data_IF_755476655381
#
_entry.id   IF_755476655381
#
_cell.length_a   1.000
_cell.length_b   1.000
_cell.length_c   1.000
_cell.angle_alpha   90.00
_cell.angle_beta   90.00
_cell.angle_gamma   90.00
#
_symmetry.space_group_name_H-M   'P 1'
#
loop_
_entity.id
_entity.type
_entity.pdbx_description
1 polymer ?
#
# COMPACT_ATOMS: atom_id res chain seq x y z
N UNK A 1 -5.26 -20.16 -11.11
CA UNK A 1 -4.31 -20.84 -11.12
C UNK A 1 -3.45 -20.91 -12.03
N UNK A 2 -2.61 -21.06 -11.65
CA UNK A 2 -1.06 -21.13 -12.65
C UNK A 2 -0.34 -22.64 -12.02
N UNK A 3 -0.27 -23.29 -13.26
CA UNK A 3 0.46 -24.70 -13.78
C UNK A 3 1.40 -24.40 -14.82
N UNK A 4 2.18 -25.98 -14.63
CA UNK A 4 3.13 -25.80 -16.14
C UNK A 4 2.75 -26.61 -16.93
N UNK A 5 3.04 -26.57 -17.95
CA UNK A 5 3.41 -27.76 -19.34
C UNK A 5 4.96 -28.47 -19.12
N UNK A 6 4.88 -29.64 -19.65
CA UNK A 6 6.06 -30.26 -19.93
C UNK A 6 7.48 -29.54 -20.54
N UNK A 7 7.00 -28.38 -20.82
CA UNK A 7 8.63 -27.37 -21.69
C UNK A 7 8.38 -26.00 -21.01
N UNK A 8 7.69 -26.26 -19.63
CA UNK A 8 7.95 -25.36 -18.25
C UNK A 8 7.15 -24.00 -18.95
N UNK A 9 6.36 -23.85 -19.67
CA UNK A 9 5.65 -22.83 -20.10
C UNK A 9 4.20 -22.72 -19.32
N UNK A 10 4.06 -21.60 -18.48
CA UNK A 10 2.95 -21.27 -17.29
C UNK A 10 1.45 -21.82 -18.32
N UNK A 11 0.59 -22.04 -17.61
CA UNK A 11 -1.02 -22.48 -18.21
C UNK A 11 -1.52 -21.37 -16.79
N UNK A 12 -2.46 -20.53 -17.25
CA UNK A 12 -3.08 -19.97 -16.48
C UNK A 12 -4.69 -20.72 -16.61
N UNK A 13 -5.27 -21.11 -15.57
CA UNK A 13 -6.60 -21.04 -15.45
C UNK A 13 -7.47 -19.87 -15.24
N UNK A 14 -8.50 -19.28 -16.50
CA UNK A 14 -8.77 -17.97 -16.65
C UNK A 14 -10.30 -17.95 -16.59
N UNK A 15 -11.16 -16.81 -16.13
CA UNK A 15 -12.63 -17.24 -17.07
C UNK A 15 -12.77 -15.94 -17.64
N UNK A 16 -13.17 -15.49 -18.89
CA UNK A 16 -13.22 -14.39 -19.49
C UNK A 16 -14.69 -13.65 -18.36
N UNK A 17 -14.26 -12.45 -19.38
CA UNK A 17 -15.58 -11.24 -18.85
C UNK A 17 -16.91 -11.66 -19.85
N UNK A 18 -16.25 -11.93 -21.06
CA UNK A 18 -17.21 -12.13 -22.44
C UNK A 18 -17.17 -13.62 -22.97
N UNK A 19 -18.46 -13.55 -23.22
CA UNK A 19 -18.48 -15.28 -23.53
C UNK A 19 -18.90 -16.12 -22.78
N UNK A 20 -18.76 -17.85 -23.02
CA UNK A 20 -18.75 -18.80 -21.93
C UNK A 20 -18.44 -18.56 -20.17
N UNK A 21 -19.13 -18.38 -19.35
CA UNK A 21 -18.79 -18.40 -17.96
C UNK A 21 -18.23 -19.92 -17.78
N UNK A 22 -17.51 -20.15 -17.83
CA UNK A 22 -16.85 -21.78 -17.74
C UNK A 22 -15.12 -21.20 -17.59
N UNK A 23 -14.31 -21.66 -16.68
CA UNK A 23 -13.41 -21.57 -16.49
C UNK A 23 -12.64 -22.13 -17.92
N UNK A 24 -11.09 -21.58 -18.41
CA UNK A 24 -10.91 -21.91 -19.49
C UNK A 24 -8.82 -22.22 -19.37
N UNK A 25 -8.47 -22.98 -19.84
CA UNK A 25 -7.09 -23.33 -19.32
C UNK A 25 -5.85 -22.54 -20.78
N UNK A 26 -5.06 -21.35 -20.54
CA UNK A 26 -4.58 -20.74 -21.83
C UNK A 26 -2.90 -20.83 -21.12
N UNK A 27 -2.45 -21.37 -22.59
CA UNK A 27 -0.67 -20.81 -22.25
C UNK A 27 -0.30 -20.09 -22.60
N UNK A 28 0.58 -19.26 -21.92
CA UNK A 28 1.40 -18.08 -22.07
C UNK A 28 2.98 -18.70 -22.06
N UNK A 29 3.96 -17.54 -22.51
CA UNK A 29 5.34 -17.78 -23.06
C UNK A 29 5.48 -17.11 -21.41
N UNK A 30 4.89 -15.75 -20.62
CA UNK A 30 5.30 -14.85 -19.67
C UNK A 30 3.83 -14.56 -18.85
N UNK A 31 4.06 -15.24 -17.82
CA UNK A 31 3.02 -13.98 -16.91
C UNK A 31 3.75 -13.81 -15.72
N UNK A 32 3.43 -12.17 -15.52
CA UNK A 32 3.93 -11.21 -15.06
C UNK A 32 2.76 -10.91 -13.93
N UNK A 33 2.55 -11.04 -12.73
CA UNK A 33 1.81 -11.12 -11.04
C UNK A 33 2.19 -9.41 -10.85
N UNK A 34 0.81 -8.76 -10.87
CA UNK A 34 1.05 -7.23 -10.40
C UNK A 34 0.63 -7.34 -9.13
N UNK A 35 1.41 -7.83 -8.40
CA UNK A 35 1.07 -7.55 -6.62
C UNK A 35 1.01 -6.26 -6.31
N UNK A 36 -0.02 -6.57 -5.15
CA UNK A 36 -0.13 -5.48 -4.14
C UNK A 36 0.96 -5.37 -2.91
N UNK A 37 1.11 -4.00 -2.69
CA UNK A 37 1.92 -3.27 -1.22
C UNK A 37 1.74 -4.22 -0.17
N UNK A 38 2.25 -4.23 0.87
CA UNK A 38 1.84 -4.75 2.14
C UNK A 38 3.31 -3.86 2.87
N UNK A 39 3.23 -3.64 4.29
CA UNK A 39 4.06 -2.56 4.86
C UNK A 39 5.27 -3.02 5.03
N UNK A 40 6.68 -2.36 4.49
CA UNK A 40 7.86 -2.54 4.31
C UNK A 40 8.68 -2.60 5.20
N UNK A 41 8.11 -2.21 6.29
CA UNK A 41 9.09 -2.31 7.88
C UNK A 41 8.07 -1.99 8.97
N UNK A 42 8.57 -2.93 9.81
CA UNK A 42 7.90 -3.02 11.82
C UNK A 42 8.06 -1.72 12.22
N UNK A 43 7.08 -0.65 11.42
CA UNK A 43 7.51 0.69 12.60
C UNK A 43 7.01 0.63 13.84
N UNK A 44 6.25 -0.23 14.32
CA UNK A 44 6.21 -0.15 15.95
C UNK A 44 7.10 -0.57 16.53
N UNK A 45 8.10 -1.07 15.92
CA UNK A 45 10.08 -1.38 16.53
C UNK A 45 10.45 0.32 16.93
N UNK A 46 9.82 1.11 15.96
CA UNK A 46 10.92 2.43 16.05
C UNK A 46 10.29 3.36 17.85
N UNK A 47 9.40 2.72 18.41
CA UNK A 47 9.06 3.13 19.73
C UNK A 47 8.46 5.04 19.63
N UNK A 48 8.14 5.25 18.32
CA UNK A 48 7.01 6.66 18.30
C UNK A 48 6.56 7.15 18.85
N UNK A 49 5.42 5.92 19.66
CA UNK A 49 3.92 6.50 19.69
C UNK A 49 3.13 6.62 18.20
N UNK A 50 3.46 6.12 17.35
CA UNK A 50 2.41 6.00 15.74
C UNK A 50 2.15 4.50 15.81
N UNK A 51 0.55 4.64 15.44
CA UNK A 51 -0.27 3.49 15.80
C UNK A 51 -0.26 2.59 14.49
N UNK A 52 -0.91 1.00 14.70
CA UNK A 52 -1.00 0.56 13.38
C UNK A 52 -2.27 0.03 12.61
N UNK A 53 -2.79 0.14 11.92
CA UNK A 53 -4.34 -0.42 11.34
C UNK A 53 -4.44 -1.48 11.19
N UNK A 54 -4.95 -2.28 10.88
CA UNK A 54 -5.51 -3.60 10.61
C UNK A 54 -4.69 -4.21 9.62
N UNK A 55 -4.20 -3.58 8.97
CA UNK A 55 -3.49 -3.91 7.65
C UNK A 55 -1.68 -3.82 7.50
N UNK A 56 -1.30 -3.55 9.02
CA UNK A 56 -0.14 -2.99 9.32
C UNK A 56 0.73 -1.73 9.07
N UNK A 57 0.15 -1.01 8.32
CA UNK A 57 0.56 0.81 8.09
C UNK A 57 0.30 1.50 9.00
N UNK A 58 0.83 2.50 8.86
CA UNK A 58 0.49 3.71 10.59
C UNK A 58 -0.53 4.36 9.81
N UNK A 59 -1.56 3.87 11.10
CA UNK A 59 -2.60 4.85 11.70
C UNK A 59 -2.73 5.98 11.89
N UNK A 60 -3.73 6.87 10.84
CA UNK A 60 -3.51 8.12 11.23
C UNK A 60 -4.55 8.62 12.12
N UNK A 61 -5.11 9.68 13.05
CA UNK A 61 -5.55 10.12 13.52
C UNK A 61 -7.08 10.13 13.44
N UNK A 62 -7.26 11.08 12.29
CA UNK A 62 -8.44 11.21 11.46
C UNK A 62 -7.97 11.71 9.67
N UNK A 63 -8.06 10.99 8.90
CA UNK A 63 -7.86 10.91 7.69
C UNK A 63 -8.82 11.50 7.03
N UNK A 64 -9.79 12.59 7.68
CA UNK A 64 -10.77 13.41 7.47
C UNK A 64 -9.97 15.21 7.41
N UNK A 65 -9.45 14.92 8.62
CA UNK A 65 -8.79 16.30 8.71
C UNK A 65 -7.58 16.44 8.39
N UNK A 66 -6.87 15.44 8.73
CA UNK A 66 -5.23 15.41 7.80
C UNK A 66 -4.69 14.65 7.93
N UNK A 67 -4.08 14.18 6.34
CA UNK A 67 -3.05 13.16 5.93
C UNK A 67 -1.65 12.81 6.47
N UNK A 68 -1.50 13.63 7.16
CA UNK A 68 0.04 13.26 7.80
C UNK A 68 -0.08 12.79 9.58
N UNK A 69 -1.49 13.54 10.15
CA UNK A 69 -0.94 13.89 11.21
C UNK A 69 -1.41 11.57 11.97
N UNK A 70 -0.39 11.56 13.54
CA UNK A 70 -0.69 10.05 13.97
C UNK A 70 -1.09 10.32 15.34
N UNK A 71 -1.46 9.18 15.85
CA UNK A 71 -1.18 9.38 17.12
C UNK A 71 0.53 10.06 18.18
N UNK A 72 0.81 9.84 17.43
CA UNK A 72 2.22 9.94 18.00
C UNK A 72 2.69 11.48 18.33
N UNK A 73 2.77 12.41 19.60
CA UNK A 73 3.07 13.82 19.24
C UNK A 73 4.47 14.15 18.99
N UNK A 74 4.41 14.89 17.98
CA UNK A 74 5.46 15.59 16.79
C UNK A 74 6.04 14.44 16.07
N UNK A 75 4.94 13.22 15.51
CA UNK A 75 5.71 11.97 14.52
C UNK A 75 3.99 12.34 13.38
N UNK A 76 4.51 12.29 12.01
CA UNK A 76 3.62 12.90 10.89
C UNK A 76 4.27 11.82 10.25
N UNK A 77 3.66 10.67 9.22
CA UNK A 77 3.43 10.13 8.23
C UNK A 77 3.38 10.39 6.81
N UNK A 78 3.95 10.41 5.80
CA UNK A 78 4.23 10.21 4.54
C UNK A 78 3.92 9.08 3.55
N UNK A 79 3.49 9.15 2.34
CA UNK A 79 3.29 8.34 1.26
C UNK A 79 2.90 7.03 1.52
N UNK A 80 3.98 5.76 1.43
CA UNK A 80 3.29 4.58 1.19
C UNK A 80 2.91 3.83 2.56
N UNK A 81 3.98 4.57 3.81
CA UNK A 81 3.60 4.09 5.25
C UNK A 81 2.58 3.74 6.12
N UNK A 82 1.74 4.75 5.38
CA UNK A 82 0.32 4.84 5.40
C UNK A 82 -0.99 3.83 4.55
N UNK A 83 -0.40 3.25 3.73
CA UNK A 83 -0.95 2.42 2.88
C UNK A 83 -0.56 2.30 1.40
N UNK A 84 -1.15 1.77 0.41
CA UNK A 84 -0.64 1.37 -1.14
C UNK A 84 -1.36 3.31 -1.55
N UNK A 85 -0.27 3.53 -2.24
CA UNK A 85 -0.48 4.88 -2.43
C UNK A 85 0.36 5.04 -4.15
N UNK A 86 0.03 5.77 -5.18
CA UNK A 86 0.36 6.33 -6.07
C UNK A 86 1.87 7.53 -5.87
N UNK A 87 2.24 8.03 -6.77
CA UNK A 87 3.26 8.87 -6.73
C UNK A 87 2.66 10.11 -6.44
N UNK A 88 2.00 10.81 -7.25
CA UNK A 88 1.25 11.75 -6.80
C UNK A 88 0.28 12.00 -5.62
N UNK A 89 -0.05 11.18 -5.12
CA UNK A 89 -0.74 11.09 -3.51
C UNK A 89 0.13 11.21 -2.50
N UNK A 90 1.53 10.34 -2.68
CA UNK A 90 2.79 10.32 -1.92
C UNK A 90 3.36 11.42 -2.04
N UNK A 91 3.38 12.75 -2.71
CA UNK A 91 3.61 14.15 -3.17
C UNK A 91 3.40 14.86 -2.40
N UNK A 92 1.45 14.76 -2.20
CA UNK A 92 0.52 15.73 -1.61
C UNK A 92 0.81 14.96 0.07
N UNK A 93 0.65 13.95 0.52
CA UNK A 93 1.35 13.37 1.89
C UNK A 93 2.57 13.84 2.07
N UNK A 94 3.65 14.37 1.56
CA UNK A 94 5.07 14.83 1.94
C UNK A 94 4.84 16.34 2.29
N UNK A 95 4.04 16.72 1.39
CA UNK A 95 3.57 18.24 1.89
C UNK A 95 2.67 18.51 3.35
N UNK A 96 1.55 17.67 3.26
CA UNK A 96 1.03 17.63 4.46
C UNK A 96 2.06 17.72 5.60
N UNK A 97 2.71 16.48 5.69
CA UNK A 97 3.46 15.99 6.88
C UNK A 97 4.43 17.28 7.23
N UNK A 98 5.09 17.97 5.70
CA UNK A 98 6.05 19.07 6.19
C UNK A 98 4.96 19.81 6.71
N UNK A 99 3.97 20.59 6.32
CA UNK A 99 3.25 21.83 7.34
C UNK A 99 2.84 21.36 8.20
N UNK A 100 2.60 19.91 8.59
CA UNK A 100 2.16 19.91 10.72
C UNK A 100 3.42 19.44 11.01
N UNK A 101 4.46 19.41 10.36
CA UNK A 101 5.64 19.43 11.29
C UNK A 101 6.24 21.23 11.14
N UNK A 102 5.88 21.33 10.57
CA UNK A 102 5.95 23.17 10.56
C UNK A 102 5.40 23.75 11.83
N UNK A 103 4.12 23.32 12.06
CA UNK A 103 2.92 23.85 12.68
C UNK A 103 3.58 23.72 13.83
N UNK A 104 3.50 22.21 14.07
CA UNK A 104 3.91 22.07 15.63
C UNK A 104 4.87 22.37 16.04
N UNK A 105 6.26 22.83 14.85
CA UNK A 105 7.49 23.15 15.53
C UNK A 105 7.12 24.57 15.94
N UNK A 106 6.40 25.10 15.87
CA UNK A 106 6.23 26.93 15.98
C UNK A 106 5.00 26.99 17.11
N UNK A 107 4.53 25.77 17.65
CA UNK A 107 3.92 25.92 19.27
C UNK A 107 4.33 25.33 19.84
N UNK A 108 5.78 24.97 20.18
CA UNK A 108 6.65 24.51 21.22
C UNK A 108 7.28 26.08 21.67
#
# INVERSE_FOLDING_TARGET
>A
RITEDEKHNPILRIERQEGTSAPEEVKHDLVVLSQGLIPGCDVSSFHLGAELNDFGFVKLSDENISSAVTAGAGVFAAGVVKGPRDIPDSVVDAGSAAIEAANYIRKL
#
